data_IF_082721826041
#
_entry.id   IF_082721826041
#
_cell.length_a   1.000
_cell.length_b   1.000
_cell.length_c   1.000
_cell.angle_alpha   90.00
_cell.angle_beta   90.00
_cell.angle_gamma   90.00
#
_symmetry.space_group_name_H-M   'P 1'
#
loop_
_entity.id
_entity.type
_entity.pdbx_description
1 polymer ?
#
# COMPACT_ATOMS: atom_id res chain seq x y z
N UNK A 1 19.06 -6.87 11.48
CA UNK A 1 20.11 -7.69 12.62
C UNK A 1 19.76 -7.44 13.53
N UNK A 2 19.11 -5.70 14.22
CA UNK A 2 19.12 -5.47 15.41
C UNK A 2 18.30 -5.72 16.56
N UNK A 3 16.82 -5.93 16.02
CA UNK A 3 15.77 -6.58 16.58
C UNK A 3 14.96 -8.12 16.83
N UNK A 4 15.42 -9.11 15.54
CA UNK A 4 15.04 -9.97 15.59
C UNK A 4 15.50 -10.88 15.53
N UNK A 5 17.53 -10.88 15.56
CA UNK A 5 18.48 -11.77 15.03
C UNK A 5 18.18 -12.88 14.28
N UNK A 6 17.71 -12.19 12.95
CA UNK A 6 17.32 -13.30 11.67
C UNK A 6 18.55 -12.89 10.63
N UNK A 7 19.01 -14.03 9.88
CA UNK A 7 20.02 -13.72 8.84
C UNK A 7 19.08 -13.91 7.50
N UNK A 8 19.44 -13.42 6.71
CA UNK A 8 18.65 -13.79 5.22
C UNK A 8 20.08 -13.69 4.16
N UNK A 9 19.54 -14.74 3.50
CA UNK A 9 20.24 -15.28 2.33
C UNK A 9 20.63 -14.20 0.95
N UNK A 10 21.60 -13.92 0.95
CA UNK A 10 22.03 -13.26 -0.52
C UNK A 10 21.07 -13.00 -1.45
N UNK A 11 20.23 -14.33 -2.17
CA UNK A 11 19.17 -13.68 -2.60
C UNK A 11 17.83 -12.91 -2.39
N UNK A 12 17.58 -12.75 -1.40
CA UNK A 12 16.85 -12.13 -0.62
C UNK A 12 16.76 -10.65 -0.82
N UNK A 13 18.08 -10.68 -0.34
CA UNK A 13 18.97 -9.15 -0.04
C UNK A 13 19.00 -8.24 -1.44
N UNK A 14 19.40 -9.02 -2.60
CA UNK A 14 19.50 -8.89 -4.08
C UNK A 14 18.22 -8.17 -4.16
N UNK A 15 16.93 -9.51 -4.48
CA UNK A 15 15.81 -9.28 -4.41
C UNK A 15 15.30 -8.15 -3.99
N UNK A 16 15.06 -7.71 -2.59
CA UNK A 16 15.05 -6.24 -2.15
C UNK A 16 16.04 -5.15 -3.09
N UNK A 17 16.76 -5.11 -3.01
CA UNK A 17 17.37 -4.11 -3.73
C UNK A 17 16.59 -3.90 -4.94
N UNK A 18 16.78 -5.03 -6.23
CA UNK A 18 15.69 -5.12 -7.16
C UNK A 18 14.59 -4.10 -7.08
N UNK A 19 13.79 -4.73 -5.90
CA UNK A 19 12.83 -4.03 -5.90
C UNK A 19 12.29 -2.72 -5.81
N UNK A 20 13.24 -2.00 -4.95
CA UNK A 20 13.74 -0.46 -4.49
C UNK A 20 13.79 -0.10 -6.02
N UNK A 21 14.87 -0.47 -6.52
CA UNK A 21 15.40 0.46 -8.16
C UNK A 21 13.90 -0.05 -9.14
N UNK A 22 13.30 -0.77 -8.74
CA UNK A 22 12.00 -1.27 -9.61
C UNK A 22 11.04 0.04 -9.20
N UNK A 23 10.78 -0.25 -8.19
CA UNK A 23 9.63 1.14 -7.27
C UNK A 23 10.35 2.94 -7.59
N UNK A 24 11.41 2.99 -7.60
CA UNK A 24 12.21 4.34 -7.93
C UNK A 24 12.34 4.24 -8.93
N UNK A 25 12.41 4.00 -10.24
CA UNK A 25 12.40 4.16 -11.50
C UNK A 25 10.60 4.25 -12.10
N UNK A 26 10.51 3.48 -11.71
CA UNK A 26 8.69 3.69 -12.03
C UNK A 26 7.97 4.97 -11.44
N UNK A 27 8.55 4.96 -9.77
CA UNK A 27 7.71 6.59 -9.60
C UNK A 27 8.34 7.98 -10.19
N UNK A 28 9.87 7.80 -10.52
CA UNK A 28 10.64 8.88 -11.21
C UNK A 28 10.01 9.31 -12.52
N UNK A 29 9.30 8.11 -13.27
CA UNK A 29 9.01 7.97 -15.01
C UNK A 29 7.70 8.86 -14.54
N UNK A 30 6.76 8.31 -13.57
CA UNK A 30 5.52 9.04 -13.27
C UNK A 30 5.47 10.21 -12.85
N UNK A 31 6.60 10.95 -11.81
CA UNK A 31 7.02 12.35 -11.86
C UNK A 31 6.81 13.05 -12.76
N UNK A 32 7.82 12.37 -13.73
CA UNK A 32 7.85 13.33 -15.11
C UNK A 32 7.13 13.34 -16.22
N UNK A 33 5.93 12.29 -16.08
CA UNK A 33 4.24 12.00 -16.78
C UNK A 33 3.67 13.81 -16.01
N UNK A 34 3.67 13.56 -14.85
CA UNK A 34 2.54 14.59 -14.54
C UNK A 34 3.16 15.94 -14.65
N UNK A 35 4.95 16.01 -14.14
CA UNK A 35 4.97 17.52 -14.33
C UNK A 35 4.96 17.91 -15.89
N UNK A 36 4.57 17.11 -17.38
CA UNK A 36 4.48 17.14 -18.71
C UNK A 36 2.99 18.13 -18.58
N UNK A 37 1.91 17.13 -17.91
CA UNK A 37 0.76 17.09 -18.02
C UNK A 37 0.45 18.63 -17.34
N UNK A 38 1.14 19.24 -16.37
CA UNK A 38 0.87 20.24 -15.85
C UNK A 38 1.29 21.48 -16.57
N UNK A 39 2.33 21.58 -17.63
CA UNK A 39 3.04 22.64 -18.37
C UNK A 39 1.69 22.86 -19.44
N UNK A 40 0.93 21.76 -19.18
CA UNK A 40 -0.37 21.66 -21.03
C UNK A 40 -1.58 22.71 -20.60
N UNK A 41 -1.66 22.83 -19.25
CA UNK A 41 -2.72 23.09 -18.34
C UNK A 41 -2.54 24.15 -18.35
N UNK A 42 -3.06 25.39 -18.95
CA UNK A 42 -2.97 27.15 -18.63
C UNK A 42 -3.34 27.29 -17.02
N UNK A 43 -2.42 26.81 -16.37
CA UNK A 43 -2.90 27.42 -14.58
C UNK A 43 -1.50 28.06 -13.98
N UNK A 44 -1.48 29.47 -14.31
CA UNK A 44 -0.86 30.20 -13.54
C UNK A 44 -0.93 30.46 -12.01
N UNK A 45 -0.38 29.37 -11.69
CA UNK A 45 -0.08 29.49 -10.25
C UNK A 45 1.31 29.99 -10.16
N UNK A 46 0.83 31.19 -9.82
CA UNK A 46 1.99 32.18 -9.36
C UNK A 46 2.80 31.49 -8.48
N UNK A 47 3.99 31.32 -9.15
CA UNK A 47 5.37 30.74 -8.54
C UNK A 47 5.71 31.48 -7.53
N UNK A 48 5.62 31.26 -5.91
CA UNK A 48 6.15 31.57 -4.59
C UNK A 48 7.09 30.31 -4.99
N UNK A 49 8.23 30.27 -5.38
CA UNK A 49 9.22 29.20 -4.88
C UNK A 49 8.80 28.20 -4.18
N UNK A 50 8.55 27.14 -4.37
CA UNK A 50 8.61 25.82 -3.29
C UNK A 50 9.35 26.24 -2.34
N UNK A 51 9.24 26.45 -0.99
CA UNK A 51 9.89 26.73 0.13
C UNK A 51 10.61 25.65 0.23
N UNK A 52 12.05 25.38 0.12
CA UNK A 52 13.29 24.49 0.50
C UNK A 52 12.71 23.74 1.83
N UNK A 53 12.21 24.72 2.86
CA UNK A 53 11.99 24.52 4.78
C UNK A 53 10.76 23.26 4.13
N UNK A 54 9.73 24.03 3.54
CA UNK A 54 8.46 23.07 3.06
C UNK A 54 8.69 21.65 2.63
N UNK A 55 9.72 21.69 1.57
CA UNK A 55 9.96 20.53 0.79
C UNK A 55 10.97 19.76 1.88
N UNK A 56 11.79 20.08 2.71
CA UNK A 56 12.40 19.13 3.79
C UNK A 56 11.85 18.62 4.91
N UNK A 57 10.34 19.52 5.32
CA UNK A 57 10.13 18.83 6.23
C UNK A 57 8.79 18.09 5.80
N UNK A 58 8.64 17.95 4.56
CA UNK A 58 7.50 17.08 3.91
C UNK A 58 8.45 15.73 3.90
N UNK A 59 9.89 15.74 3.69
CA UNK A 59 10.97 14.31 3.07
C UNK A 59 11.06 14.01 4.73
N UNK A 60 11.08 14.68 5.69
CA UNK A 60 11.32 14.62 7.35
C UNK A 60 10.12 13.63 7.34
N UNK A 61 9.16 13.91 7.19
CA UNK A 61 7.63 13.50 7.61
C UNK A 61 7.50 11.89 7.17
N UNK A 62 8.37 11.81 5.57
CA UNK A 62 7.79 10.68 5.10
C UNK A 62 9.03 9.52 5.79
N UNK A 63 10.19 10.20 5.95
CA UNK A 63 11.03 9.16 6.23
C UNK A 63 10.40 8.19 8.13
N UNK A 64 10.46 9.68 8.51
CA UNK A 64 9.58 9.49 10.01
C UNK A 64 8.29 8.11 10.01
N UNK A 65 7.57 9.01 9.41
CA UNK A 65 6.17 7.38 9.05
C UNK A 65 6.90 6.31 8.61
N UNK A 66 7.66 5.91 7.74
CA UNK A 66 8.19 4.57 7.18
C UNK A 66 8.79 4.23 8.23
N UNK A 67 9.51 4.87 8.69
CA UNK A 67 10.53 4.12 10.44
C UNK A 67 9.13 3.62 10.90
N UNK A 68 8.04 4.58 11.83
CA UNK A 68 7.32 3.83 12.47
C UNK A 68 6.61 2.92 12.12
N UNK A 69 6.13 2.67 10.61
CA UNK A 69 5.55 1.75 9.80
C UNK A 69 6.35 0.18 10.14
N UNK A 70 7.37 0.32 9.90
CA UNK A 70 8.60 -1.03 9.96
C UNK A 70 8.47 -1.17 11.27
N UNK A 71 8.79 -0.36 12.82
CA UNK A 71 8.93 -0.47 13.79
C UNK A 71 7.02 -1.53 14.00
N UNK A 72 6.34 -0.75 13.81
CA UNK A 72 4.70 -1.40 13.88
C UNK A 72 4.68 -3.02 14.03
N UNK A 73 5.29 -3.33 11.79
CA UNK A 73 5.18 -4.77 11.84
C UNK A 73 6.56 -5.41 12.39
N UNK A 74 7.35 -5.10 12.98
CA UNK A 74 8.30 -5.83 13.35
C UNK A 74 7.47 -5.98 15.29
N UNK A 75 6.75 -5.16 15.76
CA UNK A 75 6.10 -5.02 17.03
C UNK A 75 5.12 -6.62 16.74
N UNK A 76 4.58 -5.97 15.75
CA UNK A 76 3.42 -7.17 15.45
C UNK A 76 3.84 -8.87 15.11
N UNK A 77 5.07 -9.25 14.69
CA UNK A 77 5.68 -10.18 14.64
C UNK A 77 6.20 -10.67 16.56
N UNK A 78 6.65 -9.87 16.87
CA UNK A 78 6.66 -10.20 18.05
C UNK A 78 5.96 -10.50 18.95
N UNK A 79 5.08 -9.83 18.85
CA UNK A 79 3.43 -9.80 19.67
C UNK A 79 3.02 -11.29 19.37
N UNK A 80 2.67 -11.42 18.27
CA UNK A 80 1.93 -12.95 17.87
C UNK A 80 2.99 -13.46 18.61
N UNK A 81 4.34 -13.49 18.48
CA UNK A 81 4.97 -14.63 18.79
C UNK A 81 5.21 -14.95 20.45
N UNK A 82 4.77 -14.09 21.02
CA UNK A 82 4.80 -13.78 22.27
C UNK A 82 3.71 -14.38 23.06
N UNK A 83 2.33 -13.76 22.85
CA UNK A 83 0.92 -14.22 23.22
C UNK A 83 0.32 -14.48 22.39
N UNK A 84 0.27 -15.36 21.06
CA UNK A 84 -0.27 -16.00 20.30
C UNK A 84 -0.84 -15.45 19.07
N UNK A 85 -1.19 -15.95 17.89
CA UNK A 85 -1.73 -15.40 16.88
C UNK A 85 -3.84 -14.84 17.06
N UNK A 86 -3.86 -13.35 16.97
CA UNK A 86 -5.10 -13.42 17.20
C UNK A 86 -5.51 -11.77 16.48
N UNK A 87 -6.02 -12.54 14.99
CA UNK A 87 -5.76 -11.00 14.05
C UNK A 87 -6.95 -10.35 14.17
N UNK A 88 -8.10 -11.33 14.74
CA UNK A 88 -9.58 -9.87 15.32
C UNK A 88 -9.33 -9.28 16.05
N UNK A 89 -8.53 -9.67 17.49
CA UNK A 89 -8.22 -8.79 18.42
C UNK A 89 -7.23 -7.91 18.28
N UNK A 90 -6.47 -7.93 17.48
CA UNK A 90 -5.26 -7.40 17.03
C UNK A 90 -6.21 -6.18 15.97
N UNK A 91 -7.10 -6.17 15.07
CA UNK A 91 -8.11 -5.47 14.23
C UNK A 91 -8.90 -4.55 14.91
N UNK A 92 -9.68 -5.36 16.31
CA UNK A 92 -10.41 -4.41 16.97
C UNK A 92 -9.49 -3.10 17.78
N UNK A 93 -8.17 -3.44 18.29
CA UNK A 93 -7.74 -2.76 19.09
C UNK A 93 -7.20 -1.74 18.22
N UNK A 94 -6.74 -2.22 17.00
CA UNK A 94 -6.12 -0.84 16.47
C UNK A 94 -7.04 -0.28 15.62
N UNK A 95 -8.36 -0.52 15.49
CA UNK A 95 -9.03 0.52 14.94
C UNK A 95 -10.06 1.28 16.42
N UNK A 96 -10.43 0.69 17.30
CA UNK A 96 -10.99 1.46 18.39
C UNK A 96 -10.02 2.31 19.35
N UNK A 97 -9.16 1.93 19.88
CA UNK A 97 -8.15 3.03 20.16
C UNK A 97 -7.95 4.29 19.62
N UNK A 98 -7.94 4.71 18.08
CA UNK A 98 -7.78 6.29 17.51
C UNK A 98 -9.10 6.61 17.50
N UNK A 99 -10.36 5.60 17.80
CA UNK A 99 -12.03 6.15 17.62
C UNK A 99 -12.38 7.42 18.52
N UNK A 100 -11.70 7.58 20.00
CA UNK A 100 -11.61 8.55 21.08
C UNK A 100 -10.80 10.04 20.37
N UNK A 101 -9.70 9.58 19.40
CA UNK A 101 -9.21 10.63 19.18
C UNK A 101 -9.85 11.15 18.13
N UNK A 102 -10.53 10.56 17.36
CA UNK A 102 -11.54 11.29 16.09
C UNK A 102 -12.55 12.38 16.65
N UNK A 103 -12.67 12.93 18.23
CA UNK A 103 -13.44 13.28 18.66
C UNK A 103 -12.44 15.11 18.36
N UNK A 104 -11.06 14.84 18.54
CA UNK A 104 -10.73 15.99 17.70
C UNK A 104 -10.65 16.47 16.34
N UNK A 105 -11.27 15.72 15.89
CA UNK A 105 -10.91 16.04 14.34
C UNK A 105 -13.05 16.45 13.73
N UNK A 106 -13.76 15.98 15.00
CA UNK A 106 -15.02 15.84 14.79
C UNK A 106 -15.70 17.49 13.24
N UNK A 107 -14.74 18.33 14.09
CA UNK A 107 -15.24 19.34 13.05
C UNK A 107 -14.88 19.23 11.80
N UNK A 108 -13.82 18.95 11.47
CA UNK A 108 -13.58 18.37 9.62
C UNK A 108 -14.30 17.51 9.23
N UNK A 109 -14.78 16.18 9.90
CA UNK A 109 -15.59 15.08 9.36
C UNK A 109 -16.94 15.54 8.89
N UNK A 110 -17.58 16.91 10.43
CA UNK A 110 -18.87 17.28 9.99
C UNK A 110 -19.21 18.69 8.45
N UNK A 111 -17.96 18.69 8.62
CA UNK A 111 -17.86 19.90 7.38
C UNK A 111 -17.74 19.38 6.62
N UNK A 112 -16.78 18.02 6.25
CA UNK A 112 -16.75 16.94 4.91
C UNK A 112 -18.46 16.33 4.55
N UNK A 113 -18.76 15.62 5.81
CA UNK A 113 -20.56 15.32 5.37
C UNK A 113 -21.20 15.93 4.99
N UNK A 114 -21.42 17.51 5.43
CA UNK A 114 -21.80 18.59 4.49
C UNK A 114 -21.77 18.37 3.15
N UNK A 115 -20.80 18.36 3.18
CA UNK A 115 -19.78 18.94 1.16
C UNK A 115 -20.55 17.35 0.74
N UNK A 116 -20.81 16.03 1.14
CA UNK A 116 -21.01 15.04 0.59
C UNK A 116 -22.60 14.82 0.66
N UNK A 117 -23.71 15.57 1.02
CA UNK A 117 -24.84 15.94 1.12
C UNK A 117 -25.52 16.20 0.18
N UNK A 118 -24.42 17.74 -0.62
CA UNK A 118 -24.34 18.40 -1.60
C UNK A 118 -24.12 18.08 -2.81
N UNK A 119 -23.53 16.90 -2.84
CA UNK A 119 -23.28 15.89 -4.50
C UNK A 119 -24.25 15.40 -5.04
N UNK A 120 -24.20 15.00 -6.07
CA UNK A 120 -24.92 14.55 -7.45
C UNK A 120 -25.85 13.16 -6.77
N UNK A 121 -27.24 12.98 -6.99
CA UNK A 121 -27.90 12.04 -5.83
C UNK A 121 -27.67 11.23 -7.63
N UNK A 122 -27.00 9.97 -6.40
CA UNK A 122 -27.28 8.54 -8.05
C UNK A 122 -28.70 7.87 -7.61
N UNK A 123 -29.53 7.59 -8.81
CA UNK A 123 -30.49 6.75 -8.11
C UNK A 123 -30.75 5.24 -8.20
N UNK A 124 -30.83 4.70 -7.47
CA UNK A 124 -30.73 3.14 -7.32
C UNK A 124 -32.02 2.58 -7.36
N UNK A 125 -33.11 3.41 -6.66
CA UNK A 125 -34.10 2.69 -7.26
C UNK A 125 -35.56 4.06 -7.40
N UNK A 126 -36.45 3.66 -8.21
CA UNK A 126 -37.14 4.41 -8.41
C UNK A 126 -38.04 5.82 -7.64
N UNK A 127 -38.02 5.73 -6.26
CA UNK A 127 -37.64 6.53 -4.92
C UNK A 127 -36.76 6.74 -3.78
N UNK A 128 -35.64 6.06 -4.00
CA UNK A 128 -34.37 6.07 -3.48
C UNK A 128 -32.73 6.64 -4.13
N UNK A 129 -32.31 7.84 -3.56
CA UNK A 129 -31.20 8.02 -4.24
C UNK A 129 -30.18 8.43 -2.88
N UNK A 130 -28.73 8.11 -3.33
CA UNK A 130 -27.70 8.15 -2.40
C UNK A 130 -26.80 9.00 -2.96
N UNK A 131 -26.11 10.24 -2.44
CA UNK A 131 -25.34 11.24 -2.85
C UNK A 131 -24.30 10.36 -3.16
N UNK A 132 -23.77 10.78 -4.19
CA UNK A 132 -22.59 9.58 -5.06
C UNK A 132 -21.50 9.49 -4.08
N UNK A 133 -20.83 11.15 -3.32
CA UNK A 133 -19.51 10.92 -2.86
C UNK A 133 -19.91 9.78 -1.89
N UNK A 134 -21.34 9.88 -0.79
CA UNK A 134 -21.67 8.53 0.57
C UNK A 134 -21.47 6.91 -0.41
N UNK A 135 -21.77 6.54 -1.80
CA UNK A 135 -21.33 5.75 -2.46
C UNK A 135 -19.70 5.29 -2.31
N UNK A 136 -19.28 6.33 -2.99
CA UNK A 136 -18.00 6.01 -3.09
C UNK A 136 -17.52 5.81 -1.70
N UNK A 137 -17.38 6.61 -0.67
CA UNK A 137 -17.33 6.58 1.02
C UNK A 137 -17.35 5.07 1.03
N UNK A 138 -18.64 4.49 0.84
CA UNK A 138 -19.06 3.25 1.59
C UNK A 138 -18.36 2.30 0.97
N UNK A 139 -17.98 2.49 -0.52
CA UNK A 139 -17.37 1.01 -1.60
C UNK A 139 -15.39 1.73 -1.46
N UNK A 140 -15.58 2.75 -0.79
CA UNK A 140 -13.93 2.88 -0.03
C UNK A 140 -13.50 1.58 1.23
N UNK A 141 -14.37 2.31 2.11
CA UNK A 141 -14.46 1.54 4.02
C UNK A 141 -14.64 0.22 3.45
N UNK A 142 -15.62 -0.49 2.92
CA UNK A 142 -15.96 -1.77 2.40
C UNK A 142 -14.20 -2.46 1.69
N UNK A 143 -13.75 -1.64 0.48
CA UNK A 143 -12.69 -2.41 0.21
C UNK A 143 -11.18 -2.13 1.65
N UNK A 144 -11.21 -1.75 2.13
CA UNK A 144 -10.57 -0.96 2.78
C UNK A 144 -10.34 -2.19 4.37
N UNK A 145 -11.82 -2.51 4.82
CA UNK A 145 -12.09 -3.51 5.22
C UNK A 145 -11.27 -4.88 4.96
N UNK A 146 -11.82 -5.14 4.01
CA UNK A 146 -10.80 -6.69 3.31
C UNK A 146 -9.87 -6.62 3.01
N UNK A 147 -8.90 -5.61 3.00
CA UNK A 147 -8.09 -5.19 2.47
C UNK A 147 -7.33 -5.54 3.53
N UNK A 148 -7.24 -4.57 4.94
CA UNK A 148 -6.74 -4.45 6.36
C UNK A 148 -7.00 -5.98 6.76
N UNK A 149 -8.13 -6.67 6.99
CA UNK A 149 -8.36 -7.58 7.51
C UNK A 149 -7.45 -8.45 7.21
N UNK A 150 -7.29 -9.24 5.39
CA UNK A 150 -6.63 -10.15 4.89
C UNK A 150 -4.89 -10.04 5.45
N UNK A 151 -4.48 -8.12 5.39
CA UNK A 151 -3.54 -7.97 5.84
C UNK A 151 -2.88 -8.69 7.64
N UNK A 152 -4.00 -8.15 8.65
CA UNK A 152 -3.55 -8.80 9.76
C UNK A 152 -3.60 -10.33 10.16
N UNK A 153 -4.08 -11.31 9.06
CA UNK A 153 -3.89 -12.36 8.81
C UNK A 153 -2.47 -12.94 8.23
N UNK A 154 -2.35 -12.05 7.25
CA UNK A 154 -1.03 -12.08 6.76
C UNK A 154 0.01 -12.01 7.84
N UNK A 155 0.08 -11.00 8.43
CA UNK A 155 0.82 -10.51 9.74
C UNK A 155 1.44 -11.41 10.81
N UNK A 156 0.03 -12.42 11.16
CA UNK A 156 0.35 -13.37 11.92
C UNK A 156 0.85 -14.90 11.35
N UNK A 157 0.88 -14.84 9.90
CA UNK A 157 1.19 -16.21 9.01
C UNK A 157 2.81 -16.37 8.49
N UNK A 158 3.07 -14.79 8.89
CA UNK A 158 4.34 -14.55 7.82
C UNK A 158 5.01 -13.38 8.76
N UNK A 159 6.37 -13.65 8.29
CA UNK A 159 7.47 -12.41 8.65
C UNK A 159 7.35 -11.24 8.05
N UNK A 160 7.77 -9.75 9.13
CA UNK A 160 7.48 -8.63 8.84
C UNK A 160 7.57 -8.55 7.23
N UNK A 161 8.62 -9.00 6.81
CA UNK A 161 9.58 -8.67 5.79
C UNK A 161 8.17 -9.39 4.64
N UNK A 162 8.05 -10.42 4.56
CA UNK A 162 7.12 -10.74 3.71
C UNK A 162 6.12 -10.29 3.69
N UNK A 163 5.15 -9.50 4.34
CA UNK A 163 4.15 -8.80 4.95
C UNK A 163 4.26 -7.58 4.47
N UNK A 164 5.54 -7.04 4.63
CA UNK A 164 6.14 -5.75 3.94
C UNK A 164 6.03 -5.62 2.09
N UNK A 165 7.15 -6.67 1.79
CA UNK A 165 6.72 -7.20 0.37
C UNK A 165 5.46 -7.45 -0.13
N UNK A 166 4.35 -7.70 0.15
CA UNK A 166 3.05 -8.10 0.15
C UNK A 166 2.22 -6.92 -0.26
N UNK A 167 2.49 -6.30 0.41
CA UNK A 167 1.57 -4.76 0.54
C UNK A 167 2.30 -3.64 0.08
N UNK A 168 3.70 -3.81 -0.28
CA UNK A 168 4.41 -2.92 -1.50
C UNK A 168 3.69 -3.36 -2.82
N UNK A 169 3.86 -4.57 -3.55
CA UNK A 169 3.53 -4.89 -4.55
C UNK A 169 1.73 -4.77 -4.81
N UNK A 170 0.94 -5.05 -3.82
CA UNK A 170 -0.62 -4.25 -3.67
C UNK A 170 -0.26 -2.75 -4.09
N UNK A 171 0.38 -1.99 -3.75
CA UNK A 171 0.28 -0.63 -3.63
C UNK A 171 0.54 -0.33 -5.21
N UNK A 172 1.93 -1.06 -5.86
CA UNK A 172 2.45 -1.30 -6.85
C UNK A 172 1.65 -1.70 -8.09
N UNK A 173 0.71 -2.56 -7.79
CA UNK A 173 -0.44 -2.89 -9.18
C UNK A 173 -1.44 -2.02 -8.88
N UNK A 174 -1.71 -1.56 -7.89
CA UNK A 174 -2.75 -0.79 -7.62
C UNK A 174 -2.26 1.09 -8.44
N UNK A 175 -1.07 0.91 -8.45
CA UNK A 175 -0.21 2.51 -9.06
C UNK A 175 -0.27 2.17 -10.82
N UNK A 176 0.43 0.67 -11.17
CA UNK A 176 -0.30 0.40 -12.28
C UNK A 176 -1.47 0.24 -12.69
N UNK A 177 -2.34 -0.02 -12.20
CA UNK A 177 -3.82 0.26 -12.76
C UNK A 177 -4.35 1.37 -12.87
N UNK A 178 -3.62 2.22 -12.06
CA UNK A 178 -3.84 4.09 -11.93
C UNK A 178 -3.44 4.29 -13.50
N UNK A 179 -2.20 4.10 -13.39
CA UNK A 179 -1.35 4.86 -15.22
C UNK A 179 -2.25 4.16 -15.80
N UNK A 180 -2.40 2.67 -16.15
CA UNK A 180 -3.88 2.29 -17.65
C UNK A 180 -4.42 3.01 -17.21
N UNK A 181 -5.07 2.93 -16.25
CA UNK A 181 -6.62 3.45 -16.49
C UNK A 181 -7.31 5.13 -16.85
N UNK A 182 -6.16 5.49 -16.22
CA UNK A 182 -5.76 7.20 -16.48
C UNK A 182 -5.12 7.50 -18.06
N UNK A 183 -4.68 6.88 -18.99
CA UNK A 183 -4.21 6.65 -20.05
C UNK A 183 -3.16 7.53 -20.15
N UNK A 184 -2.01 7.15 -18.87
CA UNK A 184 -1.25 8.52 -19.15
C UNK A 184 0.14 7.34 -19.80
N UNK A 185 0.87 8.29 -20.97
CA UNK A 185 2.08 7.82 -21.16
C UNK A 185 2.63 6.82 -20.66
N UNK A 186 2.40 5.79 -20.95
CA UNK A 186 3.40 4.27 -20.36
C UNK A 186 4.67 3.95 -20.99
N UNK A 187 5.78 4.93 -20.93
CA UNK A 187 6.99 5.39 -21.19
C UNK A 187 8.07 4.20 -20.53
N UNK A 188 8.94 3.73 -21.61
CA UNK A 188 10.36 2.69 -21.33
C UNK A 188 10.64 2.34 -19.97
N UNK A 189 10.53 3.31 -19.09
CA UNK A 189 10.98 3.49 -17.43
C UNK A 189 9.83 2.78 -17.23
N UNK A 190 8.48 3.17 -17.20
CA UNK A 190 7.83 2.08 -16.48
C UNK A 190 7.91 0.80 -16.72
N UNK A 191 8.12 0.47 -18.13
CA UNK A 191 8.59 -1.29 -18.37
C UNK A 191 9.60 -1.70 -17.38
N UNK A 192 10.68 -0.96 -17.53
CA UNK A 192 11.43 -1.49 -16.99
C UNK A 192 11.75 -1.72 -14.91
N UNK A 193 10.80 -0.60 -14.75
CA UNK A 193 10.40 -0.44 -13.34
C UNK A 193 9.68 -1.88 -13.00
N UNK A 194 8.91 -1.89 -13.80
CA UNK A 194 7.62 -2.88 -13.38
C UNK A 194 8.11 -4.29 -13.86
N UNK A 195 9.06 -4.79 -14.70
CA UNK A 195 9.99 -5.49 -14.47
C UNK A 195 10.75 -5.86 -13.82
N UNK A 196 11.59 -4.68 -13.29
CA UNK A 196 12.40 -5.40 -12.05
C UNK A 196 11.65 -5.43 -10.91
N UNK A 197 10.30 -4.92 -10.55
CA UNK A 197 9.49 -5.20 -9.23
C UNK A 197 9.11 -6.84 -9.39
N UNK A 198 8.85 -7.08 -10.63
CA UNK A 198 8.12 -8.27 -10.39
C UNK A 198 9.38 -9.32 -10.67
N UNK A 199 10.69 -9.34 -11.51
CA UNK A 199 11.37 -10.26 -10.84
C UNK A 199 11.95 -10.08 -9.81
N UNK A 200 12.11 -8.40 -8.70
CA UNK A 200 12.70 -8.95 -7.70
C UNK A 200 11.68 -9.65 -6.74
N UNK A 201 10.34 -9.40 -6.67
CA UNK A 201 8.99 -10.77 -5.99
C UNK A 201 9.55 -12.03 -6.45
N UNK A 202 9.48 -12.42 -7.87
CA UNK A 202 9.74 -13.69 -7.91
C UNK A 202 11.02 -13.95 -7.07
N UNK A 203 12.42 -13.39 -7.32
CA UNK A 203 13.23 -13.68 -6.71
C UNK A 203 13.44 -13.89 -5.07
N UNK A 204 12.53 -13.04 -4.75
CA UNK A 204 12.85 -13.44 -3.28
C UNK A 204 11.35 -14.31 -3.08
N UNK A 205 10.65 -15.00 -3.51
CA UNK A 205 9.76 -15.55 -3.37
C UNK A 205 10.12 -17.29 -3.47
N UNK A 206 9.96 -17.78 -2.60
CA UNK A 206 10.37 -19.45 -2.81
C UNK A 206 10.06 -20.06 -3.70
N UNK A 207 8.94 -19.03 -4.57
CA UNK A 207 8.00 -19.86 -5.94
C UNK A 207 9.33 -21.40 -6.14
N UNK A 208 10.56 -20.87 -6.65
CA UNK A 208 11.40 -22.01 -6.99
C UNK A 208 11.50 -22.96 -6.48
N UNK A 209 11.61 -23.12 -5.10
CA UNK A 209 11.97 -24.24 -4.39
C UNK A 209 10.58 -25.34 -4.29
N UNK A 210 9.54 -24.12 -4.05
CA UNK A 210 7.67 -24.93 -4.11
C UNK A 210 7.38 -25.59 -5.20
N UNK A 211 7.93 -25.00 -6.57
CA UNK A 211 7.69 -25.34 -7.98
C UNK A 211 8.66 -26.76 -8.02
N UNK A 212 9.97 -26.68 -7.67
CA UNK A 212 10.80 -27.68 -7.07
C UNK A 212 10.29 -28.77 -6.46
N UNK A 213 9.79 -29.04 -5.84
CA UNK A 213 9.77 -30.00 -4.68
C UNK A 213 8.01 -30.24 -5.11
N UNK A 214 7.09 -29.40 -6.00
CA UNK A 214 5.96 -29.82 -6.49
C UNK A 214 6.43 -30.88 -7.80
N UNK A 215 7.79 -30.70 -8.59
CA UNK A 215 7.74 -31.44 -9.79
C UNK A 215 8.44 -32.53 -9.18
N UNK A 216 9.20 -33.00 -8.02
CA UNK A 216 10.13 -33.85 -7.11
C UNK A 216 9.25 -34.22 -6.06
N UNK A 217 8.18 -34.41 -5.65
CA UNK A 217 7.22 -35.20 -5.36
C UNK A 217 6.77 -36.65 -5.70
N UNK A 218 7.29 -37.46 -5.87
CA UNK A 218 6.85 -38.96 -5.91
C UNK A 218 5.27 -38.89 -5.86
N UNK A 219 4.33 -38.82 -6.57
CA UNK A 219 2.92 -39.36 -6.51
C UNK A 219 2.89 -40.67 -5.98
N UNK A 220 3.16 -40.08 -4.47
CA UNK A 220 2.97 -41.76 -3.68
C UNK A 220 1.08 -42.09 -4.05
N UNK A 221 0.73 -42.72 -4.57
CA UNK A 221 -0.52 -43.15 -4.79
C UNK A 221 -1.04 -43.02 -2.95
N UNK A 222 -2.43 -42.71 -2.80
CA UNK A 222 -2.74 -43.09 -1.18
C UNK A 222 -3.72 -43.42 -1.89
N UNK A 223 -3.54 -45.38 -1.02
CA UNK A 223 -4.63 -46.43 -0.52
C UNK A 223 -5.34 -45.58 0.28
#
# INVERSE_FOLDING_TARGET
>A
MIILKKRYPLRQIFAVLLITFGIFLATYASSQSLNKQKQSSHVEINETKPDFFKWLIGIGMLIFALLVSALMGIYQEKLYAEYGKYPEEALFYSHCLPLPLFAFVGESIYHHAQLFNQSTWLPLFSNVGIPIMWAYLICNVLTQYFCIRSVFILTTECPSLIVTLVITLRKFISLLFSIIYFQNHFTLNHCIGTAAVFLGTFLFSNIHKEIYNYFTRPHAHVE
#
